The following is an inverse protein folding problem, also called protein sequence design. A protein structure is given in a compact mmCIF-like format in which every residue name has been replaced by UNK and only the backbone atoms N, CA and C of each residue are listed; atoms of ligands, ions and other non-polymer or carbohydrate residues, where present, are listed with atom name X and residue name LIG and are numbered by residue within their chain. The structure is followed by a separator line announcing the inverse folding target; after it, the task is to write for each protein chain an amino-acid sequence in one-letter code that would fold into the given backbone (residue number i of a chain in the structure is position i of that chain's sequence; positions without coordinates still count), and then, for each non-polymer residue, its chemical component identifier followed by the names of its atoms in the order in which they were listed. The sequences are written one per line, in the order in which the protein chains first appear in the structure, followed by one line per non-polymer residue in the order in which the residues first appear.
data_IF_035762901899
#
_entry.id   IF_035762901899
#
_cell.length_a   1.000
_cell.length_b   1.000
_cell.length_c   1.000
_cell.angle_alpha   90.00
_cell.angle_beta   90.00
_cell.angle_gamma   90.00
#
_symmetry.space_group_name_H-M   'P 1'
#
loop_
_entity.id
_entity.type
_entity.pdbx_description
1 polymer ?
#
# COMPACT_ATOMS: atom_id res chain seq x y z
N UNK A 1 -32.43 -30.91 -14.74
CA UNK A 1 -32.56 -31.46 -13.53
C UNK A 1 -31.88 -32.79 -12.94
N UNK A 2 -31.43 -33.20 -11.94
CA UNK A 2 -30.39 -33.58 -11.03
C UNK A 2 -31.17 -35.42 -11.40
N UNK A 3 -30.09 -36.22 -12.30
CA UNK A 3 -30.48 -37.79 -12.01
C UNK A 3 -30.09 -38.47 -10.96
N UNK A 4 -30.81 -39.18 -10.50
CA UNK A 4 -31.21 -39.89 -8.83
C UNK A 4 -31.31 -41.39 -9.46
N UNK A 5 -29.30 -41.83 -8.86
CA UNK A 5 -29.55 -43.09 -8.96
C UNK A 5 -29.63 -43.75 -7.50
N UNK A 6 -30.93 -44.79 -7.30
CA UNK A 6 -30.41 -46.07 -6.04
C UNK A 6 -29.34 -46.94 -6.18
N UNK A 7 -28.57 -46.48 -4.84
CA UNK A 7 -27.54 -47.22 -4.73
C UNK A 7 -27.30 -47.59 -3.66
N UNK A 8 -28.03 -48.81 -3.08
CA UNK A 8 -28.35 -49.30 -1.92
C UNK A 8 -26.84 -49.69 -1.34
N UNK A 9 -26.58 -49.72 -0.32
CA UNK A 9 -25.29 -50.35 0.76
C UNK A 9 -26.53 -51.21 1.77
N UNK A 10 -25.42 -52.25 1.97
CA UNK A 10 -25.31 -53.11 3.58
C UNK A 10 -25.99 -52.39 4.88
N UNK A 11 -25.11 -51.34 4.93
CA UNK A 11 -25.22 -50.27 6.13
C UNK A 11 -26.25 -49.53 5.66
N UNK A 12 -26.23 -49.03 4.67
CA UNK A 12 -27.35 -48.18 3.91
C UNK A 12 -28.05 -47.72 2.94
N UNK A 13 -29.50 -49.43 3.00
CA UNK A 13 -30.53 -49.04 2.15
C UNK A 13 -30.91 -48.35 1.32
N UNK A 14 -31.20 -47.17 1.75
CA UNK A 14 -31.55 -45.63 1.51
C UNK A 14 -30.87 -44.58 0.99
N UNK A 15 -29.47 -45.42 0.43
CA UNK A 15 -28.58 -44.47 -0.28
C UNK A 15 -28.96 -44.23 -1.70
N UNK A 16 -28.31 -42.98 -1.80
CA UNK A 16 -28.82 -42.41 -3.69
C UNK A 16 -27.70 -42.06 -3.90
N UNK A 17 -27.59 -41.94 -5.45
CA UNK A 17 -26.58 -41.12 -6.17
C UNK A 17 -26.97 -40.23 -6.97
N UNK A 18 -26.52 -38.69 -6.47
CA UNK A 18 -27.36 -37.51 -7.51
C UNK A 18 -26.23 -37.36 -8.05
N UNK A 19 -26.94 -37.03 -9.23
CA UNK A 19 -26.04 -36.67 -10.47
C UNK A 19 -26.35 -35.00 -11.08
N UNK A 20 -25.59 -34.18 -10.52
CA UNK A 20 -26.31 -32.90 -10.97
C UNK A 20 -25.04 -32.40 -12.41
N UNK A 21 -25.84 -31.85 -13.21
CA UNK A 21 -25.23 -31.23 -13.95
C UNK A 21 -24.96 -29.28 -14.13
N UNK A 22 -23.58 -29.30 -13.83
CA UNK A 22 -23.16 -27.88 -13.36
C UNK A 22 -23.21 -27.10 -14.63
N UNK A 23 -22.47 -27.03 -15.72
CA UNK A 23 -22.06 -26.56 -16.59
C UNK A 23 -21.34 -27.32 -17.60
N UNK A 24 -20.82 -26.92 -18.64
CA UNK A 24 -20.17 -26.84 -19.98
C UNK A 24 -18.87 -26.48 -19.73
N UNK A 25 -17.56 -27.02 -19.93
CA UNK A 25 -16.05 -26.73 -19.83
C UNK A 25 -16.12 -26.26 -21.55
N UNK A 26 -14.96 -25.65 -21.19
CA UNK A 26 -14.52 -24.76 -22.69
C UNK A 26 -14.37 -25.05 -24.42
N UNK A 27 -14.65 -26.65 -24.10
CA UNK A 27 -14.90 -27.77 -24.79
C UNK A 27 -16.08 -28.35 -25.16
N UNK A 28 -17.44 -27.61 -24.88
CA UNK A 28 -18.56 -27.77 -24.63
C UNK A 28 -19.40 -29.41 -24.32
N UNK A 29 -17.98 -29.85 -23.68
CA UNK A 29 -18.56 -31.02 -22.54
C UNK A 29 -19.35 -30.86 -21.28
N UNK A 30 -19.96 -31.34 -20.86
CA UNK A 30 -20.76 -31.34 -19.77
C UNK A 30 -19.94 -31.93 -18.31
N UNK A 31 -20.06 -30.85 -17.44
CA UNK A 31 -19.35 -31.06 -16.16
C UNK A 31 -20.47 -31.58 -15.42
N UNK A 32 -20.12 -32.40 -14.50
CA UNK A 32 -21.67 -33.45 -13.61
C UNK A 32 -20.75 -33.11 -12.27
N UNK A 33 -21.62 -33.39 -11.19
CA UNK A 33 -21.05 -33.27 -9.99
C UNK A 33 -22.04 -34.87 -9.27
N UNK A 34 -21.02 -35.32 -8.45
CA UNK A 34 -21.67 -36.60 -8.14
C UNK A 34 -22.03 -36.38 -6.67
N UNK A 35 -22.98 -36.71 -6.10
CA UNK A 35 -23.04 -36.32 -4.48
C UNK A 35 -23.70 -37.72 -4.15
N UNK A 36 -23.38 -38.04 -2.80
CA UNK A 36 -23.94 -39.04 -2.08
C UNK A 36 -25.17 -38.47 -0.73
N UNK A 37 -26.66 -38.87 -1.25
CA UNK A 37 -27.27 -38.89 0.10
C UNK A 37 -27.82 -39.95 0.22
N UNK A 38 -27.93 -40.16 1.84
CA UNK A 38 -28.82 -40.85 2.52
C UNK A 38 -29.80 -40.73 3.17
N UNK A 39 -31.18 -41.02 3.29
CA UNK A 39 -32.59 -40.71 3.22
C UNK A 39 -32.29 -41.43 4.78
N UNK A 40 -33.10 -40.61 5.46
CA UNK A 40 -33.50 -40.74 6.67
C UNK A 40 -33.73 -42.20 6.65
N UNK A 41 -33.64 -43.27 8.52
CA UNK A 41 -34.18 -44.47 8.18
C UNK A 41 -35.73 -44.50 8.10
N UNK A 42 -36.15 -45.41 7.14
CA UNK A 42 -37.17 -45.62 6.76
C UNK A 42 -37.59 -47.11 5.82
N UNK A 43 -38.87 -47.29 6.44
CA UNK A 43 -38.64 -48.89 5.46
C UNK A 43 -39.55 -48.52 4.28
N UNK A 44 -40.21 -47.10 3.93
CA UNK A 44 -40.77 -46.98 2.09
C UNK A 44 -39.36 -46.39 1.45
N UNK A 45 -39.36 -46.98 0.41
CA UNK A 45 -38.29 -46.54 -0.57
C UNK A 45 -39.20 -45.11 -0.91
N UNK A 46 -40.65 -45.11 -1.23
CA UNK A 46 -40.97 -43.70 -1.97
C UNK A 46 -40.95 -42.80 -1.25
N UNK A 47 -40.81 -42.90 0.41
CA UNK A 47 -40.33 -41.47 1.44
C UNK A 47 -38.90 -41.25 1.03
N UNK A 48 -38.30 -42.43 1.19
CA UNK A 48 -36.83 -42.28 0.84
C UNK A 48 -36.54 -41.57 -0.31
N UNK A 49 -37.29 -41.98 -1.90
CA UNK A 49 -36.74 -41.13 -3.22
C UNK A 49 -37.43 -39.90 -2.86
N UNK A 50 -38.05 -39.39 -2.17
CA UNK A 50 -38.86 -38.10 -2.20
C UNK A 50 -37.80 -37.32 -1.35
N UNK A 51 -36.80 -37.63 -0.24
CA UNK A 51 -36.11 -37.20 0.53
C UNK A 51 -35.16 -36.71 -0.23
N UNK A 52 -34.40 -37.69 -1.91
CA UNK A 52 -33.64 -37.80 -2.24
C UNK A 52 -33.98 -36.80 -3.32
N UNK A 53 -35.02 -36.65 -4.24
CA UNK A 53 -35.61 -36.22 -5.02
C UNK A 53 -35.35 -33.78 -4.76
N UNK A 54 -36.11 -33.93 -3.09
CA UNK A 54 -36.15 -32.45 -2.25
C UNK A 54 -34.61 -32.37 -2.41
N UNK A 55 -33.76 -33.11 -2.24
CA UNK A 55 -32.33 -32.69 -1.96
C UNK A 55 -31.91 -32.40 -3.37
N UNK A 56 -32.30 -33.05 -4.04
CA UNK A 56 -31.43 -32.77 -6.04
C UNK A 56 -32.09 -31.58 -6.48
N UNK A 57 -33.50 -30.78 -5.71
CA UNK A 57 -33.84 -30.34 -6.53
C UNK A 57 -32.81 -28.92 -5.56
N UNK A 58 -32.85 -29.06 -4.40
CA UNK A 58 -31.58 -28.10 -3.92
C UNK A 58 -30.42 -27.77 -4.51
N UNK A 59 -29.80 -29.24 -4.73
CA UNK A 59 -28.44 -29.05 -5.74
C UNK A 59 -28.90 -28.42 -7.01
N UNK A 60 -29.56 -28.76 -7.83
CA UNK A 60 -30.14 -28.10 -8.74
C UNK A 60 -30.29 -26.55 -8.54
N UNK A 61 -30.58 -25.91 -7.82
CA UNK A 61 -30.87 -24.60 -7.71
C UNK A 61 -29.44 -24.32 -7.16
N UNK A 62 -28.84 -24.86 -6.75
CA UNK A 62 -27.12 -24.25 -6.20
C UNK A 62 -26.76 -24.20 -7.33
N UNK A 63 -26.50 -25.16 -8.02
CA UNK A 63 -25.44 -25.60 -9.32
C UNK A 63 -25.99 -24.46 -10.42
N UNK A 64 -27.17 -23.96 -10.32
CA UNK A 64 -27.74 -22.97 -11.40
C UNK A 64 -27.73 -21.78 -10.41
N UNK A 65 -27.39 -21.17 -9.82
CA UNK A 65 -27.30 -19.91 -9.10
C UNK A 65 -25.77 -19.87 -8.67
N UNK A 66 -25.21 -20.57 -8.87
CA UNK A 66 -23.42 -20.82 -8.63
C UNK A 66 -23.15 -22.17 -9.60
N UNK A 67 -22.64 -21.72 -10.73
CA UNK A 67 -22.49 -22.76 -11.50
C UNK A 67 -20.98 -23.37 -11.24
N UNK A 68 -20.05 -22.52 -11.03
CA UNK A 68 -18.93 -22.42 -10.04
C UNK A 68 -18.95 -23.43 -8.95
N UNK A 69 -19.79 -23.30 -8.06
CA UNK A 69 -19.63 -24.07 -6.72
C UNK A 69 -19.17 -25.49 -6.96
N UNK A 70 -17.52 -25.52 -6.51
CA UNK A 70 -17.08 -26.64 -6.24
C UNK A 70 -16.07 -26.49 -5.16
N UNK A 71 -17.22 -26.70 -4.34
CA UNK A 71 -16.42 -26.97 -2.48
C UNK A 71 -15.04 -27.94 -2.61
N UNK A 72 -14.50 -28.03 -3.63
CA UNK A 72 -13.17 -29.07 -3.54
C UNK A 72 -11.97 -28.06 -4.14
N UNK A 73 -12.46 -26.71 -5.01
CA UNK A 73 -11.58 -25.65 -5.35
C UNK A 73 -10.67 -25.20 -4.22
N UNK A 74 -9.39 -25.42 -4.79
CA UNK A 74 -8.12 -24.82 -3.58
C UNK A 74 -7.93 -23.37 -3.70
N UNK A 75 -7.62 -22.54 -2.30
CA UNK A 75 -7.04 -21.65 -2.66
C UNK A 75 -6.03 -20.77 -3.85
N UNK A 76 -5.35 -21.89 -3.86
CA UNK A 76 -3.95 -21.31 -5.33
C UNK A 76 -4.78 -21.35 -6.65
N UNK A 77 -6.05 -22.15 -6.25
CA UNK A 77 -6.51 -22.07 -8.43
C UNK A 77 -6.99 -20.96 -8.31
N UNK A 78 -7.79 -20.29 -7.44
CA UNK A 78 -8.83 -19.23 -7.10
C UNK A 78 -7.84 -18.13 -6.88
N UNK A 79 -6.51 -18.44 -6.44
CA UNK A 79 -5.78 -16.99 -6.64
C UNK A 79 -5.23 -16.97 -8.05
N UNK A 80 -5.02 -17.82 -8.72
CA UNK A 80 -4.41 -17.69 -10.41
C UNK A 80 -5.09 -17.38 -11.10
N UNK A 81 -6.66 -17.72 -11.10
CA UNK A 81 -7.81 -17.23 -12.02
C UNK A 81 -7.81 -15.63 -11.39
N UNK A 82 -7.49 -15.07 -9.82
CA UNK A 82 -7.54 -13.44 -9.77
C UNK A 82 -6.62 -12.88 -10.26
N UNK A 83 -5.04 -13.51 -10.16
CA UNK A 83 -3.84 -12.57 -10.87
C UNK A 83 -3.95 -12.53 -12.22
N UNK A 84 -4.62 -13.81 -12.87
CA UNK A 84 -4.50 -14.00 -14.10
C UNK A 84 -5.90 -12.58 -14.84
N UNK A 85 -7.09 -12.98 -14.18
CA UNK A 85 -8.33 -12.04 -14.83
C UNK A 85 -8.39 -10.20 -14.23
N UNK A 86 -7.97 -10.45 -13.11
CA UNK A 86 -8.67 -9.26 -12.13
C UNK A 86 -7.32 -8.47 -12.23
N UNK A 87 -6.48 -9.09 -11.83
CA UNK A 87 -5.09 -8.37 -11.26
C UNK A 87 -4.65 -7.04 -12.57
N UNK A 88 -5.03 -7.51 -13.92
CA UNK A 88 -5.09 -5.99 -14.85
C UNK A 88 -5.97 -5.21 -14.66
N UNK A 89 -6.59 -4.77 -13.79
CA UNK A 89 -7.57 -3.66 -13.88
C UNK A 89 -6.49 -3.06 -12.51
N UNK A 90 -5.66 -3.40 -11.46
CA UNK A 90 -4.79 -3.21 -10.52
C UNK A 90 -3.72 -2.34 -11.10
N UNK A 91 -3.10 -1.10 -10.30
CA UNK A 91 -1.93 -0.30 -10.83
C UNK A 91 -0.74 -1.73 -10.82
N UNK A 92 0.03 -1.86 -11.12
CA UNK A 92 1.42 -2.64 -11.08
C UNK A 92 2.07 -2.82 -9.87
N UNK A 93 2.11 -1.83 -9.34
CA UNK A 93 2.50 -1.49 -8.29
C UNK A 93 1.68 -2.01 -6.99
N UNK A 94 0.60 -2.58 -6.56
CA UNK A 94 -0.41 -3.60 -6.39
C UNK A 94 -0.16 -4.95 -6.57
N UNK A 95 -0.31 -5.02 -7.61
CA UNK A 95 -0.47 -6.55 -8.19
C UNK A 95 1.21 -6.99 -7.76
N UNK A 96 1.83 -6.72 -7.75
CA UNK A 96 3.60 -6.68 -7.47
C UNK A 96 3.50 -7.35 -6.13
N UNK A 97 3.07 -6.23 -4.99
CA UNK A 97 2.96 -6.09 -3.79
C UNK A 97 1.95 -7.69 -3.45
N UNK A 98 0.77 -8.00 -4.08
CA UNK A 98 -0.42 -9.03 -3.77
C UNK A 98 0.71 -9.73 -3.83
N UNK A 99 1.05 -10.16 -5.47
CA UNK A 99 2.27 -11.31 -5.58
C UNK A 99 3.21 -11.85 -4.85
N UNK A 100 3.84 -10.53 -4.44
CA UNK A 100 4.52 -11.14 -3.47
C UNK A 100 4.38 -11.65 -1.83
N UNK A 101 3.44 -10.87 -1.58
CA UNK A 101 2.60 -11.67 -0.66
C UNK A 101 2.09 -12.65 -0.35
N UNK A 102 1.26 -12.95 -1.82
CA UNK A 102 0.93 -14.39 -1.90
C UNK A 102 1.89 -15.48 -1.99
N UNK A 103 2.86 -15.45 -3.06
CA UNK A 103 3.93 -16.64 -3.34
C UNK A 103 4.61 -17.08 -2.01
N UNK A 104 5.12 -15.65 -1.18
CA UNK A 104 6.28 -15.82 0.18
C UNK A 104 5.59 -16.19 1.10
N UNK A 105 4.64 -15.85 1.83
CA UNK A 105 3.52 -16.07 2.65
C UNK A 105 2.54 -16.47 2.57
N UNK A 106 1.79 -16.62 2.17
CA UNK A 106 0.43 -17.08 1.76
C UNK A 106 0.19 -18.30 1.39
N UNK A 107 0.56 -18.50 -0.29
CA UNK A 107 0.57 -19.94 -1.12
C UNK A 107 0.91 -20.93 0.14
N UNK A 108 2.05 -21.02 0.54
CA UNK A 108 2.86 -21.94 1.69
C UNK A 108 1.89 -22.70 2.76
N UNK A 109 1.03 -21.43 3.20
CA UNK A 109 0.11 -21.80 4.12
C UNK A 109 -1.35 -22.26 3.98
N UNK A 110 -2.04 -21.51 2.76
CA UNK A 110 -3.55 -21.56 2.23
C UNK A 110 -3.27 -21.90 0.96
N UNK A 111 -2.36 -22.11 0.12
CA UNK A 111 -2.41 -22.87 -1.49
C UNK A 111 -3.54 -23.87 -1.24
N UNK A 112 -2.74 -24.89 -0.56
CA UNK A 112 -3.40 -25.82 -0.82
C UNK A 112 -4.95 -26.34 0.24
N UNK A 113 -5.57 -25.37 0.61
CA UNK A 113 -6.98 -25.24 1.51
C UNK A 113 -7.71 -25.27 0.22
N UNK A 114 -9.00 -26.25 0.28
CA UNK A 114 -10.19 -26.43 -0.21
C UNK A 114 -10.60 -25.34 0.74
N UNK A 115 -11.26 -24.27 -0.51
CA UNK A 115 -11.83 -23.00 -0.35
C UNK A 115 -13.63 -23.20 0.61
N UNK A 116 -14.17 -24.59 0.30
CA UNK A 116 -15.05 -24.39 1.59
C UNK A 116 -14.79 -24.93 3.48
N UNK A 117 -13.32 -25.26 3.17
CA UNK A 117 -12.41 -25.34 5.11
C UNK A 117 -12.10 -23.65 5.62
N UNK A 118 -12.18 -23.05 4.86
CA UNK A 118 -12.04 -21.70 5.17
C UNK A 118 -13.14 -20.97 5.61
N UNK A 119 -12.85 -20.99 6.81
CA UNK A 119 -13.68 -20.33 8.30
C UNK A 119 -12.79 -18.95 8.34
N UNK A 120 -14.02 -18.06 9.30
CA UNK A 120 -13.09 -16.84 9.82
C UNK A 120 -11.99 -17.23 11.30
N UNK A 121 -12.24 -18.56 11.74
CA UNK A 121 -10.92 -19.13 13.10
C UNK A 121 -10.04 -19.72 12.49
N UNK A 122 -9.64 -20.32 11.04
CA UNK A 122 -8.89 -21.06 10.63
C UNK A 122 -7.89 -20.33 9.82
N UNK A 123 -8.54 -19.27 9.83
CA UNK A 123 -7.93 -17.71 9.22
C UNK A 123 -6.43 -16.86 9.91
N UNK A 124 -7.68 -17.03 10.79
CA UNK A 124 -7.15 -16.33 11.87
C UNK A 124 -6.06 -17.04 12.73
N UNK A 125 -5.97 -18.43 13.20
CA UNK A 125 -5.09 -19.31 13.24
C UNK A 125 -3.83 -19.17 11.91
N UNK A 126 -4.26 -19.49 10.74
CA UNK A 126 -3.20 -19.51 10.17
C UNK A 126 -2.20 -17.88 9.81
N UNK A 127 -3.24 -16.76 9.54
CA UNK A 127 -2.30 -15.48 9.64
C UNK A 127 -1.63 -15.11 11.32
N UNK A 128 -1.77 -15.82 12.16
CA UNK A 128 -0.95 -15.61 13.64
C UNK A 128 0.44 -17.11 13.27
N UNK A 129 0.71 -17.45 12.49
CA UNK A 129 1.22 -18.50 11.83
C UNK A 129 2.29 -17.95 10.81
N UNK A 130 1.61 -16.95 10.26
CA UNK A 130 2.75 -16.04 9.27
C UNK A 130 3.78 -15.30 10.27
N UNK A 131 4.93 -15.32 9.03
CA UNK A 131 5.79 -14.60 9.41
C UNK A 131 5.95 -13.26 9.57
N UNK A 132 6.43 -11.98 10.02
CA UNK A 132 6.79 -10.86 9.97
C UNK A 132 5.85 -9.76 10.78
N UNK A 133 6.07 -8.25 10.60
CA UNK A 133 5.35 -6.93 11.74
C UNK A 133 3.71 -7.48 11.61
N UNK A 134 3.23 -6.75 12.24
CA UNK A 134 1.69 -6.40 12.56
C UNK A 134 1.24 -5.82 10.92
N UNK A 135 2.56 -4.74 10.29
CA UNK A 135 2.39 -3.55 9.50
C UNK A 135 1.77 -5.13 7.97
N UNK A 136 2.91 -6.57 7.86
CA UNK A 136 3.22 -7.11 7.14
C UNK A 136 1.68 -8.31 6.99
N UNK A 137 1.65 -8.32 8.30
CA UNK A 137 0.30 -9.55 8.47
C UNK A 137 -1.19 -8.69 7.87
N UNK A 138 -0.80 -7.28 8.22
CA UNK A 138 -2.03 -6.28 8.16
C UNK A 138 -2.13 -6.80 6.48
N UNK A 139 -1.12 -6.61 5.31
CA UNK A 139 -0.86 -6.70 4.01
C UNK A 139 -0.92 -8.08 3.83
N UNK A 140 -1.12 -8.99 4.13
CA UNK A 140 -1.36 -10.83 3.80
C UNK A 140 -2.96 -10.50 3.54
N UNK A 141 -3.30 -10.31 5.12
CA UNK A 141 -4.95 -10.48 5.07
C UNK A 141 -5.51 -9.37 3.72
N UNK A 142 -5.16 -8.43 3.75
CA UNK A 142 -5.70 -7.67 2.48
C UNK A 142 -5.52 -8.06 1.39
N UNK A 143 -4.83 -8.83 1.08
CA UNK A 143 -4.36 -9.96 0.11
C UNK A 143 -5.40 -11.05 -0.31
N UNK A 144 -5.18 -11.79 1.06
CA UNK A 144 -6.76 -12.86 0.94
C UNK A 144 -7.86 -12.16 0.59
N UNK A 145 -8.27 -10.96 1.28
CA UNK A 145 -9.39 -10.41 1.27
C UNK A 145 -10.02 -10.24 0.02
N UNK A 146 -9.02 -9.69 -0.75
CA UNK A 146 -9.28 -9.51 -2.11
C UNK A 146 -9.30 -10.50 -3.02
N UNK A 147 -8.62 -11.43 -3.15
CA UNK A 147 -8.93 -12.55 -3.53
C UNK A 147 -9.72 -13.85 -3.69
N UNK A 148 -10.48 -13.67 -2.07
CA UNK A 148 -11.72 -14.15 -1.87
C UNK A 148 -12.84 -13.23 -1.89
N UNK A 149 -12.96 -11.81 -2.38
CA UNK A 149 -14.25 -10.81 -2.44
C UNK A 149 -14.08 -11.18 -3.97
N UNK A 150 -13.29 -11.39 -4.87
CA UNK A 150 -13.30 -12.19 -6.28
C UNK A 150 -13.31 -13.31 -6.28
N UNK A 151 -13.48 -14.39 -5.43
CA UNK A 151 -14.19 -15.61 -5.60
C UNK A 151 -15.58 -15.26 -5.29
N UNK A 152 -16.33 -14.44 -4.49
CA UNK A 152 -17.53 -14.02 -4.46
C UNK A 152 -18.85 -13.36 -5.51
N UNK A 153 -17.59 -12.48 -5.87
CA UNK A 153 -17.65 -11.37 -7.51
C UNK A 153 -18.05 -12.52 -8.68
N UNK A 154 -17.58 -13.74 -8.47
CA UNK A 154 -17.47 -14.58 -9.81
C UNK A 154 -18.46 -15.82 -9.54
N UNK A 155 -19.15 -15.84 -8.28
CA UNK A 155 -19.80 -16.95 -7.75
C UNK A 155 -19.26 -17.97 -7.34
N UNK A 156 -17.88 -18.29 -7.07
CA UNK A 156 -17.50 -19.20 -6.73
C UNK A 156 -17.64 -19.89 -5.11
N UNK A 157 -17.68 -18.87 -4.51
CA UNK A 157 -17.97 -18.92 -2.86
C UNK A 157 -19.11 -18.25 -2.87
N UNK A 158 -20.07 -18.35 -1.94
CA UNK A 158 -21.24 -17.58 -1.63
C UNK A 158 -21.30 -16.28 -0.74
N UNK A 159 -20.00 -16.26 -0.29
CA UNK A 159 -19.52 -15.10 0.90
C UNK A 159 -18.00 -15.55 1.58
N UNK A 160 -17.25 -14.44 1.34
CA UNK A 160 -15.77 -14.61 2.08
C UNK A 160 -15.64 -14.53 3.46
N UNK A 161 -14.94 -15.35 3.82
CA UNK A 161 -14.76 -15.84 4.95
C UNK A 161 -13.91 -15.34 6.00
N UNK A 162 -12.66 -14.24 5.50
CA UNK A 162 -12.37 -13.01 5.48
C UNK A 162 -12.73 -11.75 5.66
N UNK A 163 -14.02 -11.51 5.43
CA UNK A 163 -14.92 -10.02 5.17
C UNK A 163 -14.06 -9.33 7.13
N UNK A 164 -14.79 -10.50 7.87
CA UNK A 164 -14.93 -9.61 9.34
C UNK A 164 -13.87 -9.86 10.15
N UNK A 165 -12.48 -10.64 9.34
CA UNK A 165 -11.39 -10.20 10.30
C UNK A 165 -10.51 -9.34 9.94
N UNK A 166 -10.63 -9.04 11.20
CA UNK A 166 -9.51 -7.40 11.77
C UNK A 166 -8.29 -7.97 11.87
N UNK A 167 -7.14 -7.30 11.33
CA UNK A 167 -5.86 -7.38 11.93
C UNK A 167 -5.66 -5.89 13.29
N UNK A 168 -5.98 -6.05 13.95
CA UNK A 168 -5.58 -5.00 14.93
C UNK A 168 -4.14 -5.32 15.32
N UNK A 169 -3.72 -3.68 15.13
CA UNK A 169 -2.10 -3.15 15.82
C UNK A 169 -2.19 -3.02 17.49
N UNK A 170 -1.18 -4.48 17.92
CA UNK A 170 -1.22 -3.69 19.31
C UNK A 170 -0.43 -2.40 19.48
N UNK A 171 -1.00 -1.48 20.12
CA UNK A 171 -0.33 -0.61 20.78
C UNK A 171 1.48 -0.62 20.87
N UNK A 172 1.76 -0.72 19.85
CA UNK A 172 3.52 -0.84 19.97
C UNK A 172 3.37 1.34 20.13
N UNK A 173 4.44 1.61 20.52
CA UNK A 173 5.44 3.05 21.24
C UNK A 173 5.06 3.34 19.69
N UNK A 174 4.47 4.85 19.26
CA UNK A 174 5.13 5.13 17.65
C UNK A 174 6.24 5.95 17.40
N UNK A 175 7.43 5.04 17.07
CA UNK A 175 8.64 5.52 16.48
C UNK A 175 8.41 7.23 16.11
N UNK A 176 9.04 7.79 16.42
CA UNK A 176 9.81 9.24 15.74
C UNK A 176 9.52 8.99 14.24
N UNK A 177 8.95 9.64 13.51
CA UNK A 177 8.87 9.74 12.61
C UNK A 177 9.13 11.39 11.52
N UNK A 178 9.50 12.32 12.55
CA UNK A 178 9.94 13.03 11.52
C UNK A 178 10.89 13.86 12.42
N UNK A 179 11.48 15.27 12.31
CA UNK A 179 12.69 15.86 12.87
C UNK A 179 12.15 16.97 13.69
N UNK A 180 12.40 18.14 14.69
CA UNK A 180 11.57 19.07 15.07
C UNK A 180 12.74 20.17 14.30
N UNK A 181 12.61 21.26 14.53
CA UNK A 181 12.87 22.50 13.50
C UNK A 181 14.49 22.41 13.92
N UNK A 182 15.09 22.55 14.98
CA UNK A 182 16.00 22.54 15.32
C UNK A 182 17.13 21.02 14.92
N UNK A 183 16.28 19.95 15.19
CA UNK A 183 17.32 18.88 14.72
C UNK A 183 17.20 18.55 13.02
N UNK A 184 16.20 19.56 12.51
CA UNK A 184 16.34 19.48 10.76
C UNK A 184 17.29 20.41 9.94
N UNK A 185 17.79 21.40 11.14
CA UNK A 185 18.68 22.26 10.84
C UNK A 185 20.06 21.69 10.90
N UNK A 186 20.35 20.73 11.93
CA UNK A 186 21.60 19.86 12.85
C UNK A 186 21.56 19.11 11.86
N UNK A 187 20.52 18.44 10.85
CA UNK A 187 20.68 17.44 9.91
C UNK A 187 21.21 17.78 8.73
N UNK A 188 20.73 19.20 8.31
CA UNK A 188 21.44 19.73 6.52
C UNK A 188 22.55 20.45 7.05
N UNK A 189 23.37 20.80 8.40
CA UNK A 189 24.92 20.95 8.96
C UNK A 189 25.36 19.35 8.46
N UNK A 190 24.79 18.57 8.84
CA UNK A 190 25.46 17.27 9.19
C UNK A 190 25.61 16.64 7.74
N UNK A 191 24.86 16.72 7.22
CA UNK A 191 24.82 16.06 5.40
C UNK A 191 25.98 16.71 4.47
N UNK A 192 25.77 18.21 5.06
CA UNK A 192 26.74 19.49 3.94
C UNK A 192 28.28 18.36 4.46
N UNK A 193 28.41 18.40 5.65
CA UNK A 193 29.85 18.15 6.13
C UNK A 193 30.27 16.70 6.15
N UNK A 194 29.03 15.78 5.58
CA UNK A 194 29.38 14.33 5.15
C UNK A 194 30.18 14.10 3.89
N UNK A 195 30.59 13.00 4.08
CA UNK A 195 31.13 12.10 2.48
C UNK A 195 30.26 11.63 1.51
N UNK A 196 28.84 12.02 1.95
CA UNK A 196 27.93 11.68 1.18
C UNK A 196 28.11 12.64 -0.45
N UNK A 197 28.13 12.03 -1.53
CA UNK A 197 28.20 12.70 -2.95
C UNK A 197 27.28 13.72 -2.62
N UNK A 198 27.71 15.21 -3.81
CA UNK A 198 26.99 16.70 -3.20
C UNK A 198 25.79 16.11 -4.43
N UNK A 199 25.64 15.74 -5.26
CA UNK A 199 23.99 15.67 -5.40
C UNK A 199 23.19 14.59 -4.73
N UNK A 200 23.82 14.16 -4.12
CA UNK A 200 23.04 13.54 -3.46
C UNK A 200 22.72 14.05 -2.10
N UNK A 201 23.40 14.57 -1.44
CA UNK A 201 23.40 15.93 -0.38
C UNK A 201 21.86 17.14 -0.60
N UNK A 202 22.46 17.25 -2.42
CA UNK A 202 21.23 18.47 -2.95
C UNK A 202 20.30 17.83 -2.74
N UNK A 203 19.41 16.44 -3.42
CA UNK A 203 18.68 15.81 -3.00
C UNK A 203 18.10 15.84 -1.86
N UNK A 204 18.72 15.21 -0.83
CA UNK A 204 17.93 15.41 0.75
C UNK A 204 17.21 16.63 0.85
N UNK A 205 18.69 17.86 0.82
CA UNK A 205 17.72 19.10 1.36
C UNK A 205 16.87 19.41 0.31
N UNK A 206 16.64 19.40 -1.07
CA UNK A 206 15.55 19.45 -1.65
C UNK A 206 14.47 19.03 -1.42
N UNK A 207 14.44 17.66 -1.10
CA UNK A 207 13.31 16.36 -0.46
C UNK A 207 12.90 17.29 0.79
N UNK A 208 13.53 17.69 1.74
CA UNK A 208 13.49 18.71 3.20
C UNK A 208 12.68 19.75 2.95
N UNK A 209 13.01 20.49 2.20
CA UNK A 209 12.54 22.08 1.52
C UNK A 209 11.30 22.14 0.86
N UNK A 210 11.20 20.59 -0.17
CA UNK A 210 9.67 21.03 -0.68
C UNK A 210 8.38 19.67 -0.50
N UNK A 211 8.99 19.22 0.77
CA UNK A 211 8.19 18.05 1.15
C UNK A 211 7.61 16.92 0.03
N UNK A 212 8.17 17.24 -0.77
CA UNK A 212 8.02 15.66 -2.17
C UNK A 212 7.70 14.86 -1.61
N UNK A 213 7.34 13.62 -2.07
CA UNK A 213 7.34 12.43 -1.87
C UNK A 213 8.74 12.30 -2.92
N UNK A 214 9.62 10.96 -1.78
CA UNK A 214 11.44 10.75 -2.71
C UNK A 214 10.38 10.29 -3.93
N UNK A 215 9.93 9.24 -4.44
CA UNK A 215 9.40 9.02 -5.78
C UNK A 215 9.30 9.90 -6.69
N UNK A 216 8.28 11.04 -6.64
CA UNK A 216 8.07 12.13 -6.94
C UNK A 216 9.37 13.33 -7.45
N UNK A 217 10.31 13.69 -6.06
CA UNK A 217 11.42 14.39 -6.89
C UNK A 217 12.34 13.72 -7.44
N UNK A 218 12.42 12.48 -7.81
CA UNK A 218 13.11 11.74 -8.50
C UNK A 218 12.29 11.61 -10.42
N UNK A 219 11.52 12.08 -9.87
CA UNK A 219 10.46 11.68 -11.29
C UNK A 219 10.28 13.63 -12.08
N UNK A 220 11.34 14.23 -11.60
CA UNK A 220 11.22 15.71 -11.31
C UNK A 220 12.04 15.84 -12.89
N UNK A 221 11.54 16.68 -14.14
CA UNK A 221 12.45 16.99 -15.38
C UNK A 221 12.75 18.01 -15.23
N UNK A 222 13.76 19.04 -15.65
CA UNK A 222 14.07 20.32 -16.07
C UNK A 222 12.82 21.36 -16.73
N UNK A 223 12.00 20.65 -17.79
CA UNK A 223 10.63 21.16 -18.30
C UNK A 223 9.52 21.42 -17.29
N UNK A 224 9.43 20.56 -16.10
CA UNK A 224 8.27 20.76 -14.76
C UNK A 224 8.90 22.17 -14.18
N UNK A 225 9.82 22.86 -14.23
CA UNK A 225 10.22 24.12 -14.25
C UNK A 225 9.60 25.11 -14.61
N UNK A 226 8.77 25.76 -14.29
CA UNK A 226 8.64 27.01 -14.34
C UNK A 226 9.40 28.10 -13.65
N UNK A 227 10.68 28.89 -14.40
CA UNK A 227 11.36 29.68 -13.44
C UNK A 227 10.37 31.27 -13.49
N UNK A 228 9.60 31.86 -14.38
CA UNK A 228 8.94 33.18 -14.83
C UNK A 228 8.33 33.19 -13.39
N UNK A 229 7.32 32.09 -13.07
CA UNK A 229 6.42 32.11 -11.91
C UNK A 229 7.09 31.61 -10.70
N UNK A 230 8.33 31.12 -10.73
CA UNK A 230 9.15 30.09 -9.46
C UNK A 230 8.46 28.81 -9.53
N UNK A 231 8.01 28.19 -9.88
CA UNK A 231 7.12 26.81 -10.02
C UNK A 231 7.30 25.76 -10.39
N UNK A 232 7.08 24.30 -9.56
CA UNK A 232 7.35 23.50 -10.21
C UNK A 232 6.00 22.40 -9.99
N UNK A 233 5.72 21.92 -11.31
CA UNK A 233 4.50 20.93 -11.68
C UNK A 233 4.49 19.56 -11.74
N UNK A 234 4.16 18.90 -10.95
CA UNK A 234 4.63 17.22 -9.89
C UNK A 234 3.51 16.42 -11.14
N UNK A 235 3.67 16.15 -11.80
CA UNK A 235 2.75 14.90 -12.43
C UNK A 235 3.46 13.43 -12.50
N UNK A 236 4.51 13.16 -11.83
CA UNK A 236 4.58 11.82 -12.08
C UNK A 236 5.21 11.80 -10.78
N UNK A 237 5.72 10.33 -10.90
CA UNK A 237 6.37 9.59 -9.75
C UNK A 237 7.27 8.48 -10.46
N UNK A 238 8.81 7.85 -9.78
CA UNK A 238 9.05 7.37 -10.62
C UNK A 238 9.00 5.60 -9.43
N UNK A 239 8.24 4.75 -10.29
CA UNK A 239 7.71 3.53 -10.13
C UNK A 239 9.04 2.05 -10.07
N UNK A 240 9.04 1.28 -9.12
CA UNK A 240 9.79 0.08 -9.57
C UNK A 240 8.99 -1.26 -9.67
N UNK A 241 9.48 -1.74 -11.06
CA UNK A 241 8.65 -2.75 -11.04
C UNK A 241 9.25 -3.85 -11.08
N UNK A 242 9.21 -4.99 -10.58
CA UNK A 242 10.28 -6.01 -10.23
C UNK A 242 9.76 -6.87 -11.83
N UNK A 243 8.84 -6.91 -12.30
CA UNK A 243 8.35 -7.66 -13.25
C UNK A 243 9.42 -7.44 -14.64
N UNK A 244 10.03 -6.38 -14.82
CA UNK A 244 10.61 -5.98 -15.46
C UNK A 244 11.97 -6.75 -15.48
N UNK A 245 12.99 -6.76 -16.65
CA UNK A 245 14.34 -7.11 -16.33
C UNK A 245 15.17 -5.82 -16.08
N UNK A 246 16.04 -6.27 -15.49
CA UNK A 246 17.09 -5.59 -14.53
C UNK A 246 17.55 -4.41 -15.49
N UNK A 247 17.95 -3.25 -15.24
CA UNK A 247 17.77 -2.07 -15.69
C UNK A 247 16.90 -1.32 -16.42
N UNK A 248 15.67 -2.05 -16.70
CA UNK A 248 14.64 -1.64 -16.53
C UNK A 248 13.28 -1.19 -16.06
N UNK A 249 13.75 -1.81 -14.75
CA UNK A 249 12.41 -1.86 -13.49
C UNK A 249 12.04 -0.49 -12.82
N UNK A 250 12.89 0.44 -13.18
CA UNK A 250 12.56 2.34 -13.22
C UNK A 250 11.80 2.99 -14.16
N UNK A 251 10.45 2.88 -13.89
CA UNK A 251 9.71 3.64 -14.88
C UNK A 251 8.94 4.95 -14.53
N UNK A 252 8.60 5.51 -14.77
CA UNK A 252 7.60 6.98 -14.67
C UNK A 252 6.30 6.30 -14.89
N UNK A 253 5.58 7.10 -13.70
CA UNK A 253 3.90 6.31 -13.57
C UNK A 253 3.37 7.97 -13.29
N UNK A 254 2.17 7.68 -13.39
CA UNK A 254 1.41 8.80 -12.67
C UNK A 254 1.26 9.33 -11.15
N UNK A 255 0.59 9.93 -10.13
CA UNK A 255 1.38 10.32 -8.73
C UNK A 255 0.08 9.08 -8.58
N UNK A 256 0.49 8.90 -7.16
CA UNK A 256 -0.49 8.00 -5.91
C UNK A 256 -1.96 8.47 -6.63
N UNK A 257 -2.34 9.80 -6.03
CA UNK A 257 -3.81 10.10 -6.12
C UNK A 257 -3.97 10.59 -7.71
N UNK A 258 -3.31 10.18 -8.81
CA UNK A 258 -3.51 10.56 -10.34
C UNK A 258 -3.38 12.00 -10.35
N UNK A 259 -3.57 12.81 -9.54
CA UNK A 259 -3.34 14.59 -9.35
C UNK A 259 -2.05 15.03 -9.51
N UNK A 260 -1.93 15.88 -10.42
CA UNK A 260 -1.14 17.07 -10.50
C UNK A 260 -1.12 18.07 -9.34
N UNK A 261 0.16 18.26 -8.66
CA UNK A 261 0.18 19.79 -8.07
C UNK A 261 1.68 20.25 -8.69
N UNK A 262 1.26 21.77 -8.16
CA UNK A 262 1.80 23.19 -8.20
C UNK A 262 2.92 23.44 -7.07
N UNK A 263 4.01 23.52 -6.92
CA UNK A 263 4.80 23.54 -5.18
C UNK A 263 5.29 25.06 -5.84
N UNK A 264 5.72 25.74 -4.91
CA UNK A 264 6.59 27.20 -5.02
C UNK A 264 8.02 26.94 -4.84
N UNK A 265 8.77 27.73 -5.08
CA UNK A 265 10.41 27.24 -5.43
C UNK A 265 10.70 28.89 -5.00
N UNK A 266 9.93 29.89 -4.81
CA UNK A 266 10.54 31.09 -5.34
C UNK A 266 11.55 31.27 -3.47
N UNK A 267 12.01 30.09 -2.73
CA UNK A 267 13.48 30.17 -1.73
C UNK A 267 14.70 30.15 -2.43
N UNK A 268 15.38 30.97 -2.22
CA UNK A 268 16.96 31.08 -2.83
C UNK A 268 17.51 30.20 -2.79
N UNK A 269 17.10 29.39 -1.57
CA UNK A 269 18.12 27.91 -0.85
C UNK A 269 17.69 27.00 -2.25
N UNK A 270 16.38 26.66 -2.54
CA UNK A 270 15.63 25.83 -3.91
C UNK A 270 16.48 25.93 -4.67
N UNK A 271 16.13 27.93 -5.24
CA UNK A 271 16.88 28.05 -6.44
C UNK A 271 18.33 27.85 -6.93
N UNK A 272 19.21 27.98 -5.62
CA UNK A 272 20.65 27.59 -5.68
C UNK A 272 20.65 25.87 -5.82
N UNK A 273 20.09 25.25 -5.37
CA UNK A 273 19.89 23.57 -5.05
C UNK A 273 19.91 23.06 -6.59
N UNK A 274 18.82 23.77 -7.30
CA UNK A 274 18.86 23.69 -8.79
C UNK A 274 19.49 24.06 -9.86
N UNK A 275 20.30 25.66 -9.79
CA UNK A 275 21.14 25.38 -10.28
C UNK A 275 22.69 24.91 -10.48
N UNK A 276 23.05 24.42 -9.25
CA UNK A 276 24.06 23.60 -8.47
C UNK A 276 23.79 22.53 -8.51
N UNK A 277 22.20 21.49 -9.13
CA UNK A 277 22.15 20.31 -9.92
C UNK A 277 22.09 20.34 -11.15
N UNK A 278 21.53 21.50 -12.10
CA UNK A 278 22.24 21.75 -13.11
C UNK A 278 23.28 22.10 -14.11
N UNK A 279 24.31 22.91 -13.23
CA UNK A 279 26.02 22.16 -13.57
C UNK A 279 26.24 20.76 -13.48
N UNK A 280 26.17 20.07 -12.31
CA UNK A 280 26.21 18.71 -12.33
C UNK A 280 25.78 17.75 -13.37
N UNK A 281 24.62 17.91 -13.67
CA UNK A 281 23.99 17.01 -14.88
C UNK A 281 24.65 17.49 -16.10
N UNK A 282 24.91 18.67 -16.39
CA UNK A 282 25.57 19.24 -17.54
C UNK A 282 26.77 18.64 -17.60
N UNK A 283 27.97 18.58 -16.23
CA UNK A 283 29.05 17.92 -16.44
C UNK A 283 28.82 16.57 -16.51
N UNK A 284 28.01 16.09 -15.79
CA UNK A 284 27.79 14.34 -16.34
C UNK A 284 27.85 14.09 -17.14
N UNK A 285 26.81 15.01 -18.03
CA UNK A 285 26.56 14.63 -19.76
C UNK A 285 27.48 15.18 -20.70
N UNK A 286 28.41 15.63 -20.03
CA UNK A 286 29.55 15.97 -21.02
C UNK A 286 30.70 14.50 -20.90
N UNK A 287 30.58 14.16 -19.50
CA UNK A 287 31.61 12.82 -19.11
C UNK A 287 30.86 11.43 -19.78
N UNK A 288 29.73 11.07 -19.36
CA UNK A 288 29.33 10.15 -19.94
C UNK A 288 28.77 9.94 -21.63
N UNK A 289 28.27 11.34 -22.36
CA UNK A 289 28.36 11.27 -24.08
C UNK A 289 27.36 10.72 -24.13
N UNK A 290 27.16 9.53 -25.39
CA UNK A 290 25.54 8.97 -25.75
C UNK A 290 24.79 8.20 -24.09
N UNK A 291 25.95 7.43 -23.04
CA UNK A 291 25.45 6.70 -22.43
C UNK A 291 25.15 7.28 -21.46
N UNK A 292 24.56 8.58 -21.48
CA UNK A 292 23.49 9.43 -20.32
C UNK A 292 22.30 9.02 -21.23
N UNK A 293 21.41 8.80 -20.48
CA UNK A 293 19.72 8.22 -21.48
C UNK A 293 19.06 9.03 -20.60
N UNK A 294 19.38 9.78 -19.47
CA UNK A 294 18.02 10.53 -19.45
C UNK A 294 18.54 12.21 -18.94
N UNK A 295 18.81 12.82 -19.84
CA UNK A 295 19.54 14.18 -19.63
C UNK A 295 17.92 15.54 -19.29
N UNK A 296 16.77 14.75 -19.09
CA UNK A 296 15.70 15.46 -19.11
C UNK A 296 15.93 15.67 -17.37
N UNK A 297 16.40 14.87 -16.77
CA UNK A 297 15.51 14.28 -15.21
C UNK A 297 16.50 15.43 -14.77
N UNK A 298 15.91 15.91 -13.15
CA UNK A 298 16.63 16.80 -12.21
C UNK A 298 17.71 16.11 -11.56
N UNK A 299 17.06 14.73 -11.12
CA UNK A 299 18.23 13.89 -10.53
C UNK A 299 18.30 12.36 -10.79
N UNK A 300 18.99 12.73 -11.79
CA UNK A 300 19.63 11.33 -12.50
C UNK A 300 20.22 10.58 -11.43
N UNK A 301 20.84 9.37 -12.02
CA UNK A 301 21.89 8.40 -11.30
C UNK A 301 23.28 8.68 -11.53
N UNK A 302 24.35 8.73 -11.05
CA UNK A 302 26.09 9.14 -11.74
C UNK A 302 25.73 8.50 -12.67
N UNK A 303 25.41 7.42 -13.48
CA UNK A 303 25.43 6.68 -14.64
C UNK A 303 24.26 7.33 -15.71
N UNK A 304 24.10 8.44 -15.39
CA UNK A 304 22.89 9.23 -16.57
C UNK A 304 21.20 8.35 -16.53
N UNK A 305 21.30 7.40 -15.86
CA UNK A 305 19.80 6.71 -15.55
C UNK A 305 18.91 7.42 -14.54
N UNK A 306 17.58 6.78 -14.54
CA UNK A 306 17.04 6.51 -13.39
C UNK A 306 17.85 6.38 -12.03
N UNK A 307 16.96 7.06 -10.90
CA UNK A 307 17.82 7.05 -9.93
C UNK A 307 17.09 6.53 -8.92
N UNK A 308 17.52 5.16 -8.51
CA UNK A 308 16.93 4.02 -7.41
C UNK A 308 17.01 4.32 -6.02
N UNK A 309 15.47 4.87 -5.15
CA UNK A 309 15.34 5.22 -4.15
C UNK A 309 16.29 4.49 -2.97
N UNK A 310 16.37 2.74 -3.43
CA UNK A 310 16.92 2.19 -2.98
C UNK A 310 18.51 2.44 -2.37
N UNK A 311 18.95 2.61 -3.35
CA UNK A 311 20.43 3.98 -3.41
C UNK A 311 20.41 4.60 -2.29
N UNK A 312 19.50 5.54 -2.69
CA UNK A 312 19.48 7.09 -2.01
C UNK A 312 19.38 6.29 -0.53
N UNK A 313 18.40 5.81 0.13
CA UNK A 313 18.49 5.34 1.27
C UNK A 313 19.49 4.56 1.85
N UNK A 314 20.03 4.02 1.20
CA UNK A 314 21.81 3.03 1.55
C UNK A 314 22.55 4.11 1.81
N UNK A 315 22.48 5.40 1.21
CA UNK A 315 23.59 6.48 1.15
C UNK A 315 23.15 7.35 2.30
N UNK A 316 21.56 7.47 2.76
CA UNK A 316 21.76 8.24 3.83
C UNK A 316 21.34 7.33 5.22
N UNK A 317 21.68 5.84 5.36
CA UNK A 317 21.66 5.46 6.12
C UNK A 317 23.43 5.15 6.63
N UNK A 318 23.97 5.15 5.93
CA UNK A 318 25.63 5.34 5.93
C UNK A 318 25.89 6.70 6.25
N UNK A 319 24.72 7.69 5.66
CA UNK A 319 25.34 9.11 6.51
C UNK A 319 25.39 9.09 7.97
N UNK A 320 23.68 8.43 8.35
CA UNK A 320 23.23 8.97 9.67
C UNK A 320 23.76 7.58 10.55
N UNK A 321 24.58 6.70 10.04
CA UNK A 321 24.78 5.47 11.15
C UNK A 321 25.59 6.04 12.42
N UNK A 322 25.23 5.99 13.82
CA UNK A 322 25.85 5.90 14.56
C UNK A 322 25.29 7.51 15.25
N UNK A 323 24.52 8.38 14.50
CA UNK A 323 24.21 9.31 14.93
C UNK A 323 22.88 9.66 15.38
N UNK A 324 22.42 10.83 15.99
CA UNK A 324 20.91 11.16 16.44
C UNK A 324 19.34 10.56 14.79
N UNK A 325 20.09 10.85 14.21
CA UNK A 325 19.57 10.91 12.84
C UNK A 325 19.44 9.30 12.04
N UNK A 326 19.81 8.54 12.94
CA UNK A 326 19.85 6.65 12.06
C UNK A 326 18.47 6.37 11.97
N UNK A 327 17.31 6.94 12.65
CA UNK A 327 16.26 6.47 12.37
C UNK A 327 15.48 7.28 11.16
N UNK A 328 16.09 7.67 10.36
CA UNK A 328 15.54 8.87 9.13
C UNK A 328 15.41 7.81 7.76
N UNK A 329 14.35 8.24 7.20
CA UNK A 329 14.17 7.71 6.02
C UNK A 329 13.69 8.85 4.96
N UNK A 330 13.89 8.25 3.61
CA UNK A 330 13.61 9.98 2.70
C UNK A 330 12.21 10.40 2.71
N UNK A 331 10.92 9.29 3.07
CA UNK A 331 9.98 9.39 3.32
C UNK A 331 10.16 10.42 4.49
N UNK A 332 10.93 10.32 5.33
CA UNK A 332 10.88 11.41 6.87
C UNK A 332 11.14 12.86 6.74
N UNK A 333 11.57 12.73 5.29
CA UNK A 333 12.19 14.59 4.97
C UNK A 333 10.53 15.12 4.42
N UNK A 334 9.73 14.14 3.89
CA UNK A 334 8.43 15.02 3.67
C UNK A 334 7.56 15.27 5.19
N UNK A 335 7.52 14.32 6.22
CA UNK A 335 7.19 14.42 7.61
C UNK A 335 7.51 15.60 8.48
N UNK A 336 9.07 15.20 7.98
CA UNK A 336 9.51 16.60 8.96
C UNK A 336 8.92 18.34 8.15
N UNK A 337 9.43 17.77 7.17
CA UNK A 337 8.61 19.66 6.12
C UNK A 337 7.06 19.55 6.57
N UNK A 338 6.41 18.69 6.94
CA UNK A 338 4.94 18.89 7.32
C UNK A 338 4.59 19.29 8.60
N UNK A 339 5.73 18.49 9.36
CA UNK A 339 5.64 19.53 11.06
C UNK A 339 6.31 20.64 11.58
N UNK A 340 7.46 20.42 10.79
CA UNK A 340 7.77 22.41 10.61
C UNK A 340 6.89 23.39 9.75
N UNK A 341 6.09 22.93 8.63
CA UNK A 341 5.08 23.85 8.15
C UNK A 341 4.13 23.86 9.09
N UNK A 342 3.77 23.29 10.10
CA UNK A 342 2.65 23.18 10.92
C UNK A 342 2.65 23.85 12.12
N UNK A 343 4.18 23.85 12.83
CA UNK A 343 4.44 24.57 13.68
C UNK A 343 4.65 25.73 13.22
N UNK A 344 5.17 26.33 12.11
CA UNK A 344 5.30 27.79 11.83
C UNK A 344 4.09 28.15 11.21
N UNK A 345 2.96 27.60 10.43
CA UNK A 345 1.95 28.19 10.06
C UNK A 345 0.22 27.86 10.99
N UNK A 346 0.55 27.10 12.13
CA UNK A 346 -0.61 26.82 12.64
C UNK A 346 -1.88 26.00 11.65
N UNK A 347 -1.67 25.92 10.13
CA UNK A 347 -2.64 25.80 9.32
C UNK A 347 -2.38 24.40 8.55
N UNK A 348 -3.00 23.47 9.21
CA UNK A 348 -3.28 22.17 8.64
C UNK A 348 -3.50 21.70 7.34
N UNK A 349 -4.83 22.56 7.13
CA UNK A 349 -5.47 22.56 5.79
C UNK A 349 -4.21 22.99 4.69
N UNK A 350 -4.13 24.12 4.84
CA UNK A 350 -2.75 24.55 3.89
C UNK A 350 -2.00 23.67 3.89
N UNK A 351 -0.83 23.08 4.77
CA UNK A 351 0.06 21.71 5.16
C UNK A 351 -0.41 20.49 4.21
N UNK A 352 -1.52 20.64 4.28
CA UNK A 352 -1.72 19.12 3.85
C UNK A 352 -2.27 19.09 2.30
N UNK A 353 -2.77 20.41 2.08
CA UNK A 353 -2.81 21.31 0.59
C UNK A 353 -1.64 20.71 0.01
N UNK A 354 -0.52 21.53 0.87
CA UNK A 354 0.72 21.71 -0.50
C UNK A 354 1.52 20.37 -0.02
N UNK A 355 1.20 19.58 0.83
CA UNK A 355 1.66 18.24 0.69
C UNK A 355 0.78 17.64 -0.22
N UNK A 356 0.02 17.77 -1.27
CA UNK A 356 -1.16 17.27 -1.80
C UNK A 356 -1.64 16.03 -0.87
N UNK A 357 -2.09 16.14 -0.12
CA UNK A 357 -3.02 15.12 0.26
C UNK A 357 -4.32 15.09 0.36
N UNK A 358 -4.92 13.99 0.10
CA UNK A 358 -6.47 13.56 -0.83
C UNK A 358 -7.12 14.07 0.57
N UNK A 359 -6.91 13.40 1.75
CA UNK A 359 -7.68 13.41 3.17
C UNK A 359 -6.78 13.74 4.20
N UNK A 360 -7.09 14.94 4.53
CA UNK A 360 -6.50 15.31 6.06
C UNK A 360 -6.48 14.70 7.14
N UNK A 361 -7.37 13.49 7.55
CA UNK A 361 -7.41 12.48 8.25
C UNK A 361 -5.85 12.01 8.40
N UNK A 362 -5.10 11.88 7.38
CA UNK A 362 -3.78 11.41 7.10
C UNK A 362 -2.78 12.35 7.82
N UNK A 363 -3.01 13.16 7.38
CA UNK A 363 -1.92 14.54 8.27
C UNK A 363 -2.08 14.69 9.38
N UNK A 364 -3.63 14.81 9.99
CA UNK A 364 -3.91 14.75 11.42
C UNK A 364 -3.69 13.67 12.27
N UNK A 365 -3.70 12.37 12.12
CA UNK A 365 -3.42 11.49 12.36
C UNK A 365 -1.68 11.14 12.68
N UNK A 366 -0.84 11.87 11.82
CA UNK A 366 0.87 11.66 12.26
C UNK A 366 1.16 12.70 12.65
N UNK A 367 0.59 13.96 12.84
CA UNK A 367 0.48 15.65 13.73
C UNK A 367 -0.44 15.89 14.73
N UNK A 368 -1.31 14.19 15.30
CA UNK A 368 -1.72 14.90 16.32
C UNK A 368 -0.78 15.48 17.82
N UNK A 369 0.02 14.98 17.77
CA UNK A 369 0.95 15.38 19.32
C UNK A 369 1.19 16.78 19.14
N UNK A 370 1.73 17.49 17.92
CA UNK A 370 2.48 18.74 17.38
C UNK A 370 1.48 19.48 17.47
N UNK A 371 -0.19 19.10 17.18
CA UNK A 371 -1.27 19.74 16.94
C UNK A 371 -1.42 20.15 19.01
N UNK A 372 -1.34 19.20 19.60
CA UNK A 372 -1.44 19.14 21.15
C UNK A 372 -0.44 20.66 22.01
N UNK A 373 0.76 20.47 21.13
CA UNK A 373 1.67 21.84 21.94
C UNK A 373 1.20 22.61 21.23
N UNK A 374 0.74 22.97 19.77
CA UNK A 374 0.46 24.10 19.08
C UNK A 374 -0.89 24.65 19.90
N UNK A 375 -1.48 23.68 20.35
CA UNK A 375 -3.11 24.15 21.18
C UNK A 375 -2.42 24.82 22.69
N UNK A 376 -1.67 24.45 23.07
CA UNK A 376 -1.48 24.92 24.56
C UNK A 376 -0.57 26.41 24.37
N UNK A 377 -0.03 26.62 22.67
CA UNK A 377 0.93 27.52 22.35
C UNK A 377 -0.31 29.15 21.94
N UNK A 378 -1.11 28.58 21.41
CA UNK A 378 -2.57 29.38 20.85
C UNK A 378 -3.25 29.88 22.26
N UNK A 379 -3.46 28.73 22.77
CA UNK A 379 -4.51 29.29 24.31
C UNK A 379 -3.47 30.39 25.04
N UNK A 380 -2.11 30.10 24.97
CA UNK A 380 -1.26 31.31 25.64
C UNK A 380 -1.21 32.69 25.48
N UNK A 381 -0.81 32.36 23.60
CA UNK A 381 -0.92 33.40 23.10
C UNK A 381 -2.23 34.65 22.62
N UNK A 382 -3.34 33.75 23.24
CA UNK A 382 -4.84 34.22 23.19
C UNK A 382 -5.00 35.31 24.39
N UNK A 383 -4.56 34.22 25.73
CA UNK A 383 -5.15 34.93 26.84
C UNK A 383 -3.74 36.05 27.05
N UNK A 384 -2.30 36.05 26.72
CA UNK A 384 -1.89 37.50 26.65
C UNK A 384 -1.98 38.35 25.73
N UNK A 385 -2.98 38.12 24.65
CA UNK A 385 -3.25 38.93 23.40
C UNK A 385 -4.77 40.10 24.26
N UNK A 386 -5.50 39.23 24.83
CA UNK A 386 -6.47 39.53 25.82
C UNK A 386 -6.83 40.33 27.00
N UNK A 387 -5.84 38.94 27.62
CA UNK A 387 -5.17 39.59 28.99
C UNK A 387 -3.64 39.77 29.12
N UNK A 388 -3.38 41.46 28.46
CA UNK A 388 -1.76 41.69 28.78
C UNK A 388 -1.50 41.38 30.03
N UNK A 389 -0.57 40.81 30.74
CA UNK A 389 -0.17 40.76 32.02
C UNK A 389 0.81 41.87 31.97
N UNK A 390 0.22 43.10 33.01
CA UNK A 390 0.31 44.22 33.75
C UNK A 390 1.67 43.91 34.24
N UNK A 391 2.57 44.97 33.87
CA UNK A 391 4.32 44.85 34.18
C UNK A 391 3.85 45.67 35.28
N UNK A 392 4.08 44.59 36.41
CA UNK A 392 4.03 44.73 38.20
C UNK A 392 5.88 45.78 38.03
N UNK A 393 5.81 47.03 37.49
CA UNK A 393 6.52 48.24 37.86
C UNK A 393 5.94 48.88 38.73
N UNK A 394 5.83 48.48 39.63
CA UNK A 394 5.76 49.22 41.10
C UNK A 394 5.43 48.84 42.36
N UNK A 395 6.16 48.17 42.59
CA UNK A 395 6.68 47.55 44.17
C UNK A 395 8.47 47.96 44.48
N UNK A 396 8.95 49.21 44.41
CA UNK A 396 10.02 49.63 45.07
C UNK A 396 9.72 51.20 45.46
N UNK A 397 9.33 51.47 46.64
CA UNK A 397 9.50 52.85 47.21
C UNK A 397 8.67 52.64 48.50
N UNK A 398 8.74 52.57 49.62
CA UNK A 398 9.03 52.53 50.33
C UNK A 398 9.53 51.82 51.81
#
# INVERSE_FOLDING_TARGET
MARIEHRPTKKNPNSFKIISFCRYDGNGKQIKKYDKFVASPTPSYKKAFAEAQKYALKLDDKYKTNPFYDGSMKFSELSELYFEIHACELKSQTITTYKSSYENHIKPLLGNTQLNRLNPVFLSQTMNKMTGSNGSKKKYLTTIQAILTYGVQCGIIDHSPAHDISWKKRNEPKKKRYMTPDQAQKFIEHIRNSKMDNDEKRYFEFLLLTGLRPSEALALKWSDINYDNATILVEHTLIYDSSLPKGQRLTLGTTKTGESKLISIKNETILRILRDQQLHVKSLRKKLGTQFKHPEMIFPSGMGNYRDIGALRTALKRCTSGTEFEFLTPNMMRHTFATVGLIESGDLSAVSKELGHSDVSTTLGFYAEVLLESKESLINSVADRICPRSDNTDMKKE
#
